data_IF_598563135115
#
_entry.id   IF_598563135115
#
_cell.length_a   1.000
_cell.length_b   1.000
_cell.length_c   1.000
_cell.angle_alpha   90.00
_cell.angle_beta   90.00
_cell.angle_gamma   90.00
#
_symmetry.space_group_name_H-M   'P 1'
#
loop_
_entity.id
_entity.type
_entity.pdbx_description
1 polymer ?
#
# COMPACT_ATOMS: atom_id res chain seq x y z
N UNK A 1 -12.80 -29.53 3.07
CA UNK A 1 -11.25 -29.23 3.07
C UNK A 1 -10.92 -28.63 1.69
N UNK A 2 -10.43 -28.04 1.43
CA UNK A 2 -10.20 -27.29 0.16
C UNK A 2 -8.59 -26.69 0.47
N UNK A 3 -7.95 -26.37 -0.52
CA UNK A 3 -6.62 -26.49 -1.18
C UNK A 3 -6.58 -25.67 -2.04
N UNK A 4 -5.98 -23.59 -1.58
CA UNK A 4 -5.48 -22.78 -2.47
C UNK A 4 -3.84 -23.16 -2.83
N UNK A 5 -2.97 -22.64 -3.69
CA UNK A 5 -1.77 -22.88 -4.26
C UNK A 5 -1.77 -21.73 -4.44
N UNK A 6 -0.21 -20.68 -4.33
CA UNK A 6 0.24 -19.61 -4.49
C UNK A 6 2.04 -19.73 -4.47
N UNK A 7 2.24 -18.48 -4.76
CA UNK A 7 3.84 -18.21 -4.32
C UNK A 7 4.84 -18.07 -3.05
N UNK A 8 5.38 -18.98 -2.88
CA UNK A 8 5.59 -18.72 -1.86
C UNK A 8 7.04 -17.31 -1.71
N UNK A 9 6.38 -16.72 -0.56
CA UNK A 9 7.27 -15.12 -0.31
C UNK A 9 8.28 -15.06 0.35
N UNK A 10 7.68 -16.11 1.93
CA UNK A 10 8.39 -15.79 2.66
C UNK A 10 7.90 -16.98 3.58
N UNK A 11 9.01 -18.57 3.57
CA UNK A 11 8.88 -19.67 3.96
C UNK A 11 8.45 -19.36 5.43
N UNK A 12 7.34 -20.50 6.05
CA UNK A 12 6.85 -21.37 7.03
C UNK A 12 5.88 -21.71 7.21
N UNK A 13 5.46 -22.08 8.30
CA UNK A 13 4.15 -23.24 8.21
C UNK A 13 3.28 -22.47 9.80
N UNK A 14 2.30 -22.26 9.22
CA UNK A 14 1.53 -21.01 10.53
C UNK A 14 0.19 -21.69 10.23
N UNK A 15 -0.63 -21.54 11.63
CA UNK A 15 -1.99 -21.76 11.76
C UNK A 15 -2.95 -20.60 12.13
N UNK A 16 -3.66 -19.85 12.20
CA UNK A 16 -4.55 -18.59 12.48
C UNK A 16 -5.77 -18.78 11.82
N UNK A 17 -6.54 -18.01 12.22
CA UNK A 17 -8.11 -17.08 11.74
C UNK A 17 -8.12 -16.70 10.61
N UNK A 18 -9.17 -16.74 9.79
CA UNK A 18 -9.25 -15.92 8.53
C UNK A 18 -9.22 -14.45 9.32
N UNK A 19 -8.32 -13.68 8.38
CA UNK A 19 -9.31 -11.94 8.51
C UNK A 19 -8.86 -11.18 7.28
N UNK A 20 -10.22 -11.17 6.40
CA UNK A 20 -10.00 -10.51 4.54
C UNK A 20 -9.76 -8.99 5.35
N UNK A 21 -9.37 -8.19 4.82
CA UNK A 21 -8.91 -6.93 4.74
C UNK A 21 -9.92 -6.38 3.55
N UNK A 22 -10.77 -5.91 3.36
CA UNK A 22 -11.36 -5.17 2.47
C UNK A 22 -10.66 -4.12 1.96
N UNK A 23 -10.49 -4.09 0.10
CA UNK A 23 -9.91 -3.23 -0.94
C UNK A 23 -10.31 -1.41 -0.06
N UNK A 24 -9.79 -0.68 0.57
CA UNK A 24 -10.54 0.67 0.50
C UNK A 24 -11.18 0.70 -0.35
N UNK A 25 -11.37 0.13 -1.43
CA UNK A 25 -12.18 0.94 -2.90
C UNK A 25 -13.68 0.62 -2.71
N UNK A 26 -14.26 -0.03 -2.00
CA UNK A 26 -15.81 0.00 -1.69
C UNK A 26 -15.90 1.35 -0.58
N UNK A 27 -15.46 2.18 -0.62
CA UNK A 27 -16.27 3.83 0.25
C UNK A 27 -17.00 3.38 -1.08
N UNK A 28 -18.49 3.70 -0.73
CA UNK A 28 -19.63 3.73 -1.50
C UNK A 28 -19.30 5.63 -1.85
N UNK A 29 -19.36 5.76 -2.68
CA UNK A 29 -19.42 7.41 -3.66
C UNK A 29 -20.63 7.45 -3.42
N UNK A 30 -20.68 8.05 -2.18
CA UNK A 30 -21.93 8.42 -1.97
C UNK A 30 -22.28 10.03 -2.24
N UNK A 31 -22.14 10.52 -3.16
CA UNK A 31 -22.06 11.32 -4.11
C UNK A 31 -22.84 12.95 -2.83
N UNK A 32 -22.36 13.15 -1.67
CA UNK A 32 -23.35 13.79 -1.04
C UNK A 32 -22.93 15.58 -1.77
N UNK A 33 -23.82 15.78 -2.19
CA UNK A 33 -23.17 17.37 -3.06
C UNK A 33 -22.88 18.11 -1.78
N UNK A 34 -22.23 18.44 -1.07
CA UNK A 34 -22.20 19.23 0.24
C UNK A 34 -21.04 19.90 -0.63
N UNK A 35 -21.69 21.47 -0.82
CA UNK A 35 -20.96 22.32 -1.46
C UNK A 35 -19.73 22.70 -0.55
N UNK A 36 -18.67 22.34 -0.55
CA UNK A 36 -17.57 22.33 0.67
C UNK A 36 -16.85 23.70 -0.04
N UNK A 37 -16.33 24.73 0.88
CA UNK A 37 -15.58 25.60 0.46
C UNK A 37 -14.16 24.88 -0.12
N UNK A 38 -13.47 25.76 -0.78
CA UNK A 38 -12.15 25.29 -1.33
C UNK A 38 -11.05 25.80 -0.07
N UNK A 39 -11.37 26.47 0.71
CA UNK A 39 -11.01 26.62 1.74
C UNK A 39 -10.98 24.80 2.57
N UNK A 40 -11.74 24.62 2.85
CA UNK A 40 -11.55 23.43 3.70
C UNK A 40 -11.47 21.78 2.92
N UNK A 41 -11.41 22.15 1.45
CA UNK A 41 -10.50 21.13 0.52
C UNK A 41 -9.62 21.15 1.00
N UNK A 42 -9.38 22.40 0.83
CA UNK A 42 -7.75 22.51 1.28
C UNK A 42 -7.19 22.15 2.25
N UNK A 43 -7.66 22.02 3.45
CA UNK A 43 -7.44 22.06 4.80
C UNK A 43 -7.43 20.33 4.92
N UNK A 44 -8.55 19.67 4.21
CA UNK A 44 -8.86 18.13 4.16
C UNK A 44 -7.60 17.60 3.59
N UNK A 45 -6.71 18.07 2.60
CA UNK A 45 -5.90 17.79 1.96
C UNK A 45 -4.41 17.67 2.61
N UNK A 46 -3.95 19.03 2.96
CA UNK A 46 -2.96 18.97 4.27
C UNK A 46 -3.18 18.44 5.42
N UNK A 47 -4.37 17.97 5.90
CA UNK A 47 -4.17 17.16 7.16
C UNK A 47 -3.90 15.87 6.77
N UNK A 48 -4.94 15.37 5.63
CA UNK A 48 -4.29 13.85 5.14
C UNK A 48 -2.53 13.78 4.81
N UNK A 49 -2.79 14.56 4.37
CA UNK A 49 -0.55 15.12 3.90
C UNK A 49 -0.18 14.68 4.66
N UNK A 50 -0.12 15.44 6.14
CA UNK A 50 0.60 15.32 7.40
C UNK A 50 -0.06 14.21 7.81
N UNK A 51 -0.95 13.72 7.98
CA UNK A 51 -1.06 12.56 9.19
C UNK A 51 -0.84 11.37 8.20
N UNK A 52 -1.05 11.58 7.41
CA UNK A 52 0.00 10.07 6.54
C UNK A 52 1.41 10.05 6.44
N UNK A 53 1.83 11.39 6.43
CA UNK A 53 3.41 11.27 6.46
C UNK A 53 3.81 11.07 8.03
N UNK A 54 2.67 11.49 8.82
CA UNK A 54 3.82 11.21 10.14
C UNK A 54 3.67 9.81 10.67
N UNK A 55 2.31 9.20 10.06
CA UNK A 55 1.83 7.76 10.06
C UNK A 55 3.75 6.88 9.33
N UNK A 56 3.51 7.59 8.22
CA UNK A 56 4.86 6.62 7.24
C UNK A 56 6.24 6.59 8.21
N UNK A 57 6.90 8.19 8.86
CA UNK A 57 7.59 8.57 9.62
C UNK A 57 7.67 6.99 10.75
N UNK A 58 6.61 7.50 11.31
CA UNK A 58 6.77 6.71 12.91
C UNK A 58 6.85 4.84 12.80
N UNK A 59 6.80 4.61 11.73
CA UNK A 59 6.78 3.46 11.01
C UNK A 59 7.92 3.11 10.67
N UNK A 60 8.66 3.87 9.45
CA UNK A 60 9.55 4.14 9.42
C UNK A 60 11.04 3.90 11.02
N UNK A 61 10.16 4.50 12.02
CA UNK A 61 10.83 4.41 13.47
C UNK A 61 10.96 2.91 13.99
N UNK A 62 10.36 2.54 13.36
CA UNK A 62 10.20 0.92 14.07
C UNK A 62 11.81 0.02 13.11
N UNK A 63 11.36 -1.34 13.81
CA UNK A 63 12.40 -2.25 13.08
C UNK A 63 11.88 -2.37 12.15
N UNK A 64 12.72 -1.61 10.42
CA UNK A 64 12.24 -2.10 8.75
C UNK A 64 13.36 -1.96 8.31
N UNK A 65 13.66 -2.70 7.18
CA UNK A 65 14.47 -2.51 6.20
C UNK A 65 14.88 -1.89 5.60
N UNK A 66 15.84 -0.38 5.50
CA UNK A 66 16.67 0.33 5.16
C UNK A 66 15.67 0.52 3.62
N UNK A 67 15.66 -0.10 2.72
CA UNK A 67 15.12 0.26 1.42
C UNK A 67 13.14 0.34 1.74
N UNK A 68 12.73 -0.27 2.40
CA UNK A 68 11.30 0.53 3.41
C UNK A 68 11.40 1.91 3.97
N UNK A 69 12.57 1.76 4.73
CA UNK A 69 12.22 3.84 5.64
C UNK A 69 13.04 4.47 4.32
N UNK A 70 13.57 4.38 3.46
CA UNK A 70 13.87 4.93 2.46
C UNK A 70 12.10 5.58 0.99
N UNK A 71 11.42 4.16 1.22
CA UNK A 71 10.55 4.50 0.73
C UNK A 71 9.53 5.17 1.22
N UNK A 72 9.24 4.64 2.28
CA UNK A 72 8.80 5.78 2.87
C UNK A 72 9.08 7.22 3.11
N UNK A 73 10.18 7.42 3.52
CA UNK A 73 10.79 9.02 3.39
C UNK A 73 10.45 9.47 2.08
N UNK A 74 10.32 9.23 0.98
CA UNK A 74 10.09 9.73 -0.19
C UNK A 74 9.05 9.63 -0.96
N UNK A 75 7.86 8.97 -0.16
CA UNK A 75 6.48 9.01 -0.39
C UNK A 75 5.86 10.14 0.74
N UNK A 76 6.05 10.44 1.57
CA UNK A 76 6.17 11.11 2.76
C UNK A 76 6.74 12.77 2.61
N UNK A 77 7.74 12.86 2.18
CA UNK A 77 8.77 14.11 1.19
C UNK A 77 7.26 14.38 0.11
N UNK A 78 7.27 13.59 -0.99
CA UNK A 78 6.81 13.82 -2.01
C UNK A 78 5.17 14.14 -1.77
N UNK A 79 4.42 13.94 -0.86
CA UNK A 79 2.81 14.00 -0.81
C UNK A 79 2.70 15.47 0.06
N UNK A 80 4.10 15.79 0.75
CA UNK A 80 3.81 16.88 1.74
C UNK A 80 4.66 18.05 0.75
N UNK A 81 5.43 17.87 -0.67
CA UNK A 81 5.79 18.69 -1.41
C UNK A 81 5.09 19.99 -1.69
N UNK A 82 5.59 20.85 -1.71
CA UNK A 82 4.99 22.12 -1.65
C UNK A 82 4.51 22.71 -3.11
N UNK A 83 5.38 22.44 -4.11
CA UNK A 83 4.89 22.17 -5.82
C UNK A 83 3.68 21.39 -5.77
N UNK A 84 4.05 20.40 -5.49
CA UNK A 84 2.15 19.60 -5.08
C UNK A 84 1.22 20.10 -4.61
N UNK A 85 1.30 20.26 -3.50
CA UNK A 85 0.35 21.21 -3.06
C UNK A 85 -0.34 22.42 -3.41
N UNK A 86 0.92 23.36 -4.15
CA UNK A 86 0.07 24.47 -4.93
C UNK A 86 -0.55 23.87 -5.82
N UNK A 87 -0.35 23.08 -6.72
CA UNK A 87 -0.96 22.55 -7.96
C UNK A 87 -2.47 22.25 -7.57
N UNK A 88 -1.98 21.14 -6.40
CA UNK A 88 -3.55 20.80 -5.93
C UNK A 88 -4.27 21.75 -5.34
N UNK A 89 -4.44 22.80 -4.50
CA UNK A 89 -4.59 23.99 -4.37
C UNK A 89 -5.12 24.75 -5.41
N UNK A 90 -4.19 24.63 -6.23
CA UNK A 90 -5.17 25.36 -7.91
C UNK A 90 -6.44 24.49 -8.26
N UNK A 91 -5.91 23.48 -8.83
CA UNK A 91 -7.41 22.96 -9.13
C UNK A 91 -8.68 23.15 -7.71
N UNK A 92 -8.82 22.52 -6.60
CA UNK A 92 -9.67 23.13 -5.81
C UNK A 92 -9.88 24.25 -5.74
N UNK A 93 -8.91 25.76 -6.29
CA UNK A 93 -9.70 26.62 -6.84
C UNK A 93 -10.59 26.66 -7.34
N UNK A 94 -10.14 25.68 -8.76
CA UNK A 94 -10.68 25.68 -10.06
C UNK A 94 -12.30 24.75 -10.35
N UNK A 95 -12.87 24.46 -8.58
CA UNK A 95 -13.78 23.47 -8.06
C UNK A 95 -13.41 22.26 -8.06
N UNK A 96 -12.69 21.90 -8.26
CA UNK A 96 -12.04 20.18 -7.76
C UNK A 96 -12.33 19.55 -6.39
N UNK A 97 -13.17 18.49 -5.70
CA UNK A 97 -12.69 18.31 -4.90
C UNK A 97 -11.32 18.02 -4.21
N UNK A 98 -10.86 17.89 -3.02
CA UNK A 98 -9.29 17.25 -2.48
C UNK A 98 -8.68 16.24 -3.14
N UNK A 99 -9.56 15.10 -3.07
CA UNK A 99 -9.72 13.80 -3.88
C UNK A 99 -9.41 14.00 -5.20
N UNK A 100 -10.00 14.57 -5.89
CA UNK A 100 -9.98 14.41 -7.73
C UNK A 100 -9.02 15.24 -7.56
N UNK A 101 -8.49 16.52 -7.47
CA UNK A 101 -7.59 17.38 -7.80
C UNK A 101 -6.12 16.76 -7.11
N UNK A 102 -6.12 15.95 -5.77
CA UNK A 102 -5.04 14.96 -5.20
C UNK A 102 -4.65 13.71 -6.65
N UNK A 103 -5.47 13.15 -6.66
CA UNK A 103 -5.39 11.85 -7.36
C UNK A 103 -4.76 12.74 -9.24
N UNK A 104 -5.88 13.74 -10.17
CA UNK A 104 -5.00 14.52 -11.12
C UNK A 104 -3.75 14.58 -10.92
N UNK A 105 -3.11 15.05 -10.34
CA UNK A 105 -1.81 15.44 -9.76
C UNK A 105 -0.86 14.92 -9.88
N UNK A 106 -1.35 13.81 -8.56
CA UNK A 106 -0.37 12.55 -7.89
C UNK A 106 0.22 11.67 -8.62
N UNK A 107 -0.80 11.07 -9.06
CA UNK A 107 -1.29 9.89 -10.07
C UNK A 107 -0.66 9.68 -11.20
N UNK A 108 -0.53 10.71 -12.43
CA UNK A 108 0.07 10.82 -13.48
C UNK A 108 1.95 10.98 -13.58
N UNK A 109 1.98 11.62 -12.34
CA UNK A 109 3.32 11.91 -12.11
C UNK A 109 4.46 10.56 -11.38
N UNK A 110 4.04 9.51 -10.67
CA UNK A 110 3.80 8.25 -10.22
C UNK A 110 3.73 7.56 -11.16
N UNK A 111 2.65 7.26 -12.51
CA UNK A 111 2.77 6.56 -13.68
C UNK A 111 4.34 6.74 -14.67
N UNK A 112 4.29 8.09 -14.75
CA UNK A 112 5.72 8.79 -15.29
C UNK A 112 6.88 8.10 -14.80
N UNK A 113 7.29 8.14 -13.47
CA UNK A 113 8.26 7.55 -13.39
C UNK A 113 8.35 5.68 -13.00
N UNK A 114 7.12 5.02 -13.49
CA UNK A 114 7.52 3.73 -13.85
C UNK A 114 6.96 3.64 -15.23
N UNK A 115 7.33 4.18 -16.16
CA UNK A 115 7.52 4.17 -17.56
C UNK A 115 8.71 4.82 -17.38
N UNK A 116 9.51 5.75 -17.32
CA UNK A 116 10.73 5.40 -17.50
C UNK A 116 11.78 4.26 -17.37
N UNK A 117 11.02 3.68 -15.99
CA UNK A 117 11.70 2.80 -15.93
C UNK A 117 11.58 1.38 -17.11
N UNK A 118 10.98 1.50 -17.71
CA UNK A 118 10.63 0.36 -18.62
C UNK A 118 10.93 1.01 -20.37
N UNK A 119 11.18 2.07 -20.07
CA UNK A 119 12.00 2.59 -21.82
C UNK A 119 13.09 2.18 -22.11
N UNK A 120 14.00 1.80 -21.08
CA UNK A 120 15.41 1.45 -21.64
C UNK A 120 15.57 0.05 -21.84
N UNK A 121 14.48 -0.71 -22.71
CA UNK A 121 14.64 -2.20 -22.86
C UNK A 121 14.31 -2.56 -24.00
N UNK A 122 14.36 -1.41 -25.47
CA UNK A 122 14.49 -1.64 -26.96
C UNK A 122 15.43 -2.03 -27.15
N UNK A 123 17.08 -1.55 -26.65
CA UNK A 123 18.44 -1.15 -27.15
C UNK A 123 19.67 -2.00 -26.64
N UNK A 124 19.61 -3.14 -25.81
CA UNK A 124 20.72 -3.76 -24.58
C UNK A 124 20.99 -4.78 -24.99
N UNK A 125 21.35 -5.51 -25.70
CA UNK A 125 21.98 -7.13 -25.80
C UNK A 125 23.27 -7.10 -24.75
N UNK A 126 23.43 -6.39 -24.26
CA UNK A 126 24.66 -6.35 -23.26
C UNK A 126 24.50 -5.63 -21.71
N UNK A 127 23.36 -5.71 -21.16
CA UNK A 127 23.20 -5.26 -19.83
C UNK A 127 24.12 -5.90 -18.91
N UNK A 128 24.68 -5.59 -18.02
CA UNK A 128 25.51 -5.97 -16.98
C UNK A 128 24.42 -6.49 -16.00
N UNK A 129 24.83 -7.85 -15.25
CA UNK A 129 23.52 -8.09 -14.24
C UNK A 129 23.25 -7.32 -13.18
N UNK A 130 24.29 -6.17 -12.83
CA UNK A 130 23.80 -5.10 -11.92
C UNK A 130 22.58 -3.81 -12.43
N UNK A 131 23.04 -4.10 -13.85
CA UNK A 131 22.13 -3.35 -14.74
C UNK A 131 20.57 -3.51 -14.47
N UNK A 132 20.61 -4.76 -14.82
CA UNK A 132 19.35 -6.00 -14.93
C UNK A 132 18.91 -5.70 -13.10
N UNK A 133 19.68 -5.50 -12.01
CA UNK A 133 18.88 -5.70 -10.57
C UNK A 133 18.35 -4.18 -10.21
N UNK A 134 19.00 -3.26 -10.57
CA UNK A 134 18.95 -1.41 -10.55
C UNK A 134 17.45 -1.25 -11.48
N UNK A 135 17.11 -2.23 -12.76
CA UNK A 135 15.85 -2.10 -13.33
C UNK A 135 14.50 -2.68 -12.58
N UNK A 136 15.01 -3.58 -11.72
CA UNK A 136 13.93 -4.57 -11.32
C UNK A 136 13.97 -4.24 -9.90
N UNK A 137 14.52 -3.34 -9.08
CA UNK A 137 14.39 -2.62 -8.02
C UNK A 137 13.97 -1.80 -8.13
N UNK A 138 14.05 -0.59 -9.38
CA UNK A 138 12.71 0.42 -9.73
C UNK A 138 11.30 -0.13 -10.31
N UNK A 139 11.04 -0.58 -10.64
CA UNK A 139 9.75 -1.67 -10.92
C UNK A 139 9.16 -1.85 -10.21
N UNK A 140 10.01 -2.17 -8.87
CA UNK A 140 8.91 -3.16 -7.79
C UNK A 140 8.86 -1.48 -7.13
N UNK A 141 9.84 -0.83 -6.48
CA UNK A 141 9.43 0.84 -5.96
C UNK A 141 8.29 1.37 -6.81
N UNK A 142 7.97 1.04 -8.26
CA UNK A 142 6.97 1.81 -8.60
C UNK A 142 5.70 1.38 -8.51
N UNK A 143 5.93 0.34 -8.32
CA UNK A 143 4.31 -0.41 -7.87
C UNK A 143 4.00 -0.42 -6.43
N UNK A 144 5.01 -0.63 -5.49
CA UNK A 144 4.42 0.05 -4.24
C UNK A 144 4.58 1.05 -3.65
N UNK A 145 4.97 2.48 -4.52
CA UNK A 145 4.43 3.66 -4.72
C UNK A 145 3.12 4.09 -5.12
N UNK A 146 2.50 3.14 -6.21
CA UNK A 146 1.34 3.20 -6.42
C UNK A 146 0.07 2.56 -5.33
N UNK A 147 0.85 1.66 -4.82
CA UNK A 147 -0.33 0.98 -3.13
C UNK A 147 0.04 2.28 -2.24
N UNK A 148 0.93 2.75 -2.00
CA UNK A 148 1.19 3.37 -0.82
C UNK A 148 0.00 4.76 -1.01
N UNK A 149 -0.02 5.42 -2.52
CA UNK A 149 -0.28 6.56 -3.03
C UNK A 149 -1.32 6.11 -2.99
N UNK A 150 -2.53 5.09 -3.19
CA UNK A 150 -3.62 4.57 -3.18
C UNK A 150 -4.27 4.79 -1.89
N UNK A 151 -3.48 3.92 -0.97
CA UNK A 151 -3.56 4.13 0.76
C UNK A 151 -3.98 5.88 1.30
N UNK A 152 -3.07 6.61 0.92
CA UNK A 152 -3.04 7.80 1.06
C UNK A 152 -4.40 8.73 0.55
N UNK A 153 -4.68 8.46 -0.93
CA UNK A 153 -5.61 8.73 -1.72
C UNK A 153 -7.03 8.01 -1.03
N UNK A 154 -7.01 6.83 -0.24
CA UNK A 154 -7.77 6.70 0.92
C UNK A 154 -8.01 7.35 2.00
N UNK A 155 -7.27 8.38 2.60
CA UNK A 155 -6.98 8.78 3.77
C UNK A 155 -7.91 10.22 3.30
N UNK A 156 -7.66 10.80 2.31
CA UNK A 156 -8.67 11.91 1.75
C UNK A 156 -9.95 11.47 1.56
N UNK A 157 -10.45 10.41 1.21
CA UNK A 157 -11.86 10.46 1.53
C UNK A 157 -12.69 9.52 2.50
N UNK A 158 -11.81 9.52 3.55
CA UNK A 158 -12.31 9.07 4.42
C UNK A 158 -12.10 9.99 5.42
N UNK A 159 -13.99 9.85 6.30
CA UNK A 159 -14.52 10.90 6.93
C UNK A 159 -13.35 10.79 8.32
N UNK A 160 -13.40 11.52 9.15
CA UNK A 160 -12.49 12.18 10.48
C UNK A 160 -12.20 10.99 11.43
N UNK A 161 -13.50 9.86 11.56
CA UNK A 161 -14.20 8.93 11.96
C UNK A 161 -13.45 7.81 11.85
N UNK A 162 -13.15 7.45 10.36
CA UNK A 162 -12.74 6.04 9.97
C UNK A 162 -11.12 6.15 9.66
N UNK A 163 -10.42 6.66 10.37
CA UNK A 163 -9.48 7.00 10.79
C UNK A 163 -8.55 5.84 11.82
N UNK A 164 -9.69 5.03 12.33
CA UNK A 164 -9.40 4.09 13.65
C UNK A 164 -9.16 2.68 13.30
N UNK A 165 -9.80 2.61 11.42
CA UNK A 165 -9.87 1.20 11.01
C UNK A 165 -8.08 0.91 10.62
N UNK A 166 -7.58 0.51 11.43
CA UNK A 166 -6.33 -0.10 11.83
C UNK A 166 -6.90 -1.63 12.78
N UNK A 167 -7.42 -2.76 11.70
CA UNK A 167 -7.92 -3.89 11.74
C UNK A 167 -7.05 -4.16 13.50
N UNK A 168 -8.52 -4.21 14.22
CA UNK A 168 -7.95 -4.59 15.69
C UNK A 168 -7.93 -6.11 16.08
N UNK A 169 -6.86 -6.84 15.21
CA UNK A 169 -6.59 -8.13 15.65
C UNK A 169 -6.57 -8.06 17.08
N UNK A 170 -7.69 -9.30 17.46
CA UNK A 170 -7.79 -10.01 18.89
C UNK A 170 -7.57 -11.19 19.35
N UNK A 171 -7.12 -11.82 17.98
CA UNK A 171 -6.50 -13.45 18.35
C UNK A 171 -5.54 -13.63 16.74
N UNK A 172 -4.56 -14.49 17.27
CA UNK A 172 -3.75 -15.04 16.21
C UNK A 172 -4.14 -15.08 14.68
N UNK A 173 -4.04 -14.28 13.76
CA UNK A 173 -4.48 -14.31 12.43
C UNK A 173 -3.81 -14.65 11.04
N UNK A 174 -4.38 -15.02 10.08
CA UNK A 174 -3.92 -15.44 8.96
C UNK A 174 -4.61 -13.94 7.90
N UNK A 175 -3.78 -12.72 7.62
CA UNK A 175 -4.21 -11.71 7.12
C UNK A 175 -4.55 -12.13 5.31
N UNK A 176 -5.90 -11.85 4.97
CA UNK A 176 -6.00 -12.08 3.68
C UNK A 176 -6.20 -11.23 3.25
N UNK A 177 -5.58 -10.55 1.73
CA UNK A 177 -6.29 -9.40 0.82
C UNK A 177 -5.58 -9.39 -0.37
N UNK A 178 -6.15 -8.75 -1.25
CA UNK A 178 -5.68 -8.24 -2.83
C UNK A 178 -4.28 -7.59 -2.92
N UNK A 179 -3.96 -6.83 -2.12
CA UNK A 179 -2.69 -6.05 -2.28
C UNK A 179 -2.63 -5.74 -0.78
N UNK A 180 -1.01 -5.42 -0.50
CA UNK A 180 -0.98 -4.94 0.85
C UNK A 180 -0.13 -4.31 0.82
N UNK A 181 0.10 -2.87 1.04
CA UNK A 181 1.37 -2.20 1.20
C UNK A 181 2.42 -2.55 2.58
N UNK A 182 3.54 -2.29 2.80
CA UNK A 182 4.02 -2.23 3.87
C UNK A 182 3.65 -1.12 5.19
N UNK A 183 2.75 -0.38 4.75
CA UNK A 183 2.73 1.02 5.85
C UNK A 183 1.65 0.45 6.31
N UNK A 184 0.97 -0.21 5.94
CA UNK A 184 -0.50 -0.68 6.26
C UNK A 184 -0.61 -1.78 6.98
N UNK A 185 0.64 -2.66 6.40
CA UNK A 185 0.88 -4.40 7.17
C UNK A 185 1.65 -3.69 8.60
N UNK A 186 2.21 -3.02 8.50
CA UNK A 186 3.25 -2.44 9.88
C UNK A 186 2.59 -1.51 10.73
N UNK A 187 0.82 -0.86 10.57
CA UNK A 187 0.17 -0.51 11.31
C UNK A 187 -0.84 -1.50 11.85
N UNK A 188 -1.17 -3.01 11.29
CA UNK A 188 -1.50 -3.83 12.16
C UNK A 188 -0.92 -4.32 13.91
N UNK A 189 -1.42 -5.22 14.19
CA UNK A 189 -0.51 -5.93 15.58
C UNK A 189 -0.08 -6.80 14.72
N UNK A 190 1.24 -6.37 14.69
CA UNK A 190 2.09 -7.49 13.89
C UNK A 190 2.43 -8.78 14.80
N UNK A 191 2.51 -8.63 16.23
CA UNK A 191 2.46 -9.84 17.36
C UNK A 191 0.79 -11.09 16.76
N UNK A 192 0.18 -10.39 16.35
CA UNK A 192 -0.99 -11.04 15.94
C UNK A 192 -1.23 -11.68 14.72
N UNK A 193 -0.37 -11.49 13.74
CA UNK A 193 -0.05 -12.05 12.22
C UNK A 193 0.72 -12.92 12.31
N UNK A 194 -0.09 -14.24 11.66
CA UNK A 194 0.73 -15.55 11.71
C UNK A 194 0.93 -15.65 10.37
N UNK A 195 -0.02 -15.63 9.24
CA UNK A 195 0.85 -15.25 7.91
C UNK A 195 0.31 -14.06 7.03
N UNK A 196 0.61 -14.19 5.63
CA UNK A 196 0.02 -13.03 5.11
C UNK A 196 -0.54 -14.22 3.61
N UNK A 197 -1.70 -14.05 3.03
CA UNK A 197 -2.16 -14.29 1.96
C UNK A 197 -2.55 -13.77 1.17
N UNK A 198 -1.54 -13.26 0.09
CA UNK A 198 -2.74 -12.15 -1.02
C UNK A 198 -3.00 -12.72 -2.08
N UNK A 199 -3.95 -12.38 -3.07
CA UNK A 199 -4.39 -12.77 -4.05
C UNK A 199 -3.97 -12.17 -5.03
N UNK A 200 -3.16 -11.14 -5.32
CA UNK A 200 -2.51 -10.18 -6.05
C UNK A 200 -0.96 -10.08 -5.22
N UNK A 201 -0.47 -9.06 -5.73
CA UNK A 201 0.99 -8.37 -4.89
C UNK A 201 2.06 -9.18 -6.00
N UNK A 202 3.46 -8.53 -5.35
CA UNK A 202 4.55 -8.67 -6.18
C UNK A 202 5.68 -9.90 -5.32
N UNK A 203 5.61 -11.03 -5.60
CA UNK A 203 6.62 -11.62 -4.72
C UNK A 203 8.12 -11.10 -4.29
N UNK A 204 8.58 -10.41 -4.77
CA UNK A 204 9.92 -9.39 -4.77
C UNK A 204 9.56 -8.28 -3.99
N UNK A 205 8.20 -7.76 -3.68
CA UNK A 205 7.86 -6.71 -3.28
C UNK A 205 8.59 -6.02 -1.69
N UNK A 206 8.76 -5.14 -1.52
CA UNK A 206 9.32 -4.40 0.64
C UNK A 206 8.37 -5.21 1.28
N UNK A 207 7.05 -5.27 1.05
CA UNK A 207 6.69 -6.47 2.20
C UNK A 207 6.94 -7.76 2.03
N UNK A 208 7.09 -8.47 1.05
CA UNK A 208 8.16 -9.89 1.37
C UNK A 208 9.24 -9.56 2.06
N UNK A 209 9.91 -8.37 1.68
CA UNK A 209 11.02 -8.46 2.52
C UNK A 209 11.12 -8.15 4.19
N UNK A 210 9.80 -7.32 4.50
CA UNK A 210 9.66 -6.88 5.76
C UNK A 210 8.50 -8.40 6.24
N UNK A 211 8.25 -9.68 5.89
CA UNK A 211 7.87 -10.33 6.17
C UNK A 211 8.94 -11.79 6.56
N UNK A 212 9.94 -11.63 5.63
CA UNK A 212 11.01 -12.38 5.84
C UNK A 212 11.94 -11.89 6.96
N UNK A 213 11.97 -10.69 7.45
CA UNK A 213 12.68 -10.02 8.53
C UNK A 213 11.74 -10.22 9.77
N UNK A 214 10.47 -10.35 9.46
CA UNK A 214 9.70 -10.95 11.00
C UNK A 214 9.58 -12.55 10.73
N UNK A 215 9.84 -13.24 10.28
CA UNK A 215 9.71 -14.65 9.74
C UNK A 215 7.88 -14.77 9.47
N UNK A 216 7.42 -14.25 9.18
CA UNK A 216 5.90 -14.30 9.03
C UNK A 216 5.60 -15.31 7.68
N UNK A 217 5.12 -16.38 7.51
CA UNK A 217 4.81 -16.68 6.55
C UNK A 217 3.93 -16.11 5.58
N UNK A 218 4.61 -16.40 3.95
CA UNK A 218 3.32 -15.02 3.29
C UNK A 218 3.31 -15.95 1.75
N UNK A 219 1.86 -16.32 1.59
CA UNK A 219 1.60 -16.67 0.10
C UNK A 219 1.18 -15.65 -0.75
N UNK A 220 1.52 -15.38 -1.73
CA UNK A 220 0.96 -14.84 -2.86
C UNK A 220 0.71 -15.23 -4.08
N UNK A 221 0.13 -14.19 -4.89
CA UNK A 221 -1.22 -15.26 -6.39
C UNK A 221 -1.85 -16.24 -5.88
N UNK A 222 -2.64 -16.30 -4.79
CA UNK A 222 -3.87 -17.05 -4.73
C UNK A 222 -4.99 -16.89 -5.07
N UNK A 223 -4.74 -17.32 -6.18
CA UNK A 223 -6.15 -16.95 -6.80
C UNK A 223 -7.89 -17.60 -6.03
N UNK A 224 -8.55 -16.38 -5.67
CA UNK A 224 -10.01 -16.74 -5.35
C UNK A 224 -9.30 -16.59 -3.56
N UNK A 225 -8.15 -16.24 -2.98
CA UNK A 225 -8.06 -16.21 -1.68
C UNK A 225 -9.26 -15.30 -0.80
N UNK A 226 -10.14 -13.77 -1.76
CA UNK A 226 -10.47 -13.21 -1.18
C UNK A 226 -12.07 -13.80 -0.94
N UNK A 227 -12.13 -14.91 -1.39
CA UNK A 227 -13.87 -16.39 -1.34
C UNK A 227 -13.96 -16.27 0.44
N UNK A 228 -12.03 -16.49 1.31
CA UNK A 228 -12.33 -17.11 2.08
C UNK A 228 -13.10 -16.09 3.19
N UNK A 229 -14.02 -16.25 4.12
CA UNK A 229 -14.69 -15.80 5.13
C UNK A 229 -13.89 -15.38 6.27
N UNK A 230 -14.24 -14.50 6.76
CA UNK A 230 -13.68 -14.03 8.20
C UNK A 230 -14.17 -15.12 9.12
N UNK A 231 -13.55 -15.38 9.98
CA UNK A 231 -12.98 -16.02 11.25
C UNK A 231 -13.18 -17.75 10.25
N UNK A 232 -12.56 -18.47 9.33
CA UNK A 232 -12.05 -19.56 8.96
C UNK A 232 -11.19 -19.78 9.51
N UNK A 233 -10.97 -21.48 9.96
CA UNK A 233 -9.68 -21.35 10.50
C UNK A 233 -8.51 -21.89 9.40
N UNK A 234 -7.25 -21.34 9.14
CA UNK A 234 -6.61 -22.34 7.91
C UNK A 234 -5.26 -22.12 8.30
N UNK A 235 -4.66 -23.23 7.53
CA UNK A 235 -3.29 -23.48 7.77
C UNK A 235 -2.36 -23.03 6.46
N UNK A 236 -1.90 -22.20 6.92
CA UNK A 236 -0.82 -21.93 5.62
C UNK A 236 0.65 -22.69 5.46
N UNK A 237 1.01 -23.27 4.68
CA UNK A 237 2.01 -23.73 4.19
C UNK A 237 2.94 -23.58 3.14
N UNK A 238 3.64 -22.69 3.61
CA UNK A 238 4.66 -21.97 2.51
C UNK A 238 6.19 -21.95 2.54
N UNK A 239 6.28 -23.58 2.34
CA UNK A 239 7.64 -23.96 2.24
C UNK A 239 7.44 -24.49 0.46
#
# INVERSE_FOLDING_TARGET
>A
MYTMSGVTVSEGVSEGVAYVLSDGSEAHLVDVVATFSASDECLKYRRASRDFAAKLNNAANGTVPDKVRDLFGAVASYITNNANINEIDALIYDGNSALDAAKSVLLPKIARFSEAASFDDEDNEHKSLQDQEDDWEMQVSSNELRSLMRDFIGTISASPSANDDVPKLNRPSVIIANDLSPARFLALRTDMVRAVVLEGGQASGHLGTVLRDLCIPAVYEVKGALTIKNGEDLLVDAT
#
